data_IF_053428938249
#
_entry.id   IF_053428938249
#
_cell.length_a   1.000
_cell.length_b   1.000
_cell.length_c   1.000
_cell.angle_alpha   90.00
_cell.angle_beta   90.00
_cell.angle_gamma   90.00
#
_symmetry.space_group_name_H-M   'P 1'
#
loop_
_entity.id
_entity.type
_entity.pdbx_description
1 polymer ?
#
# COMPACT_ATOMS: atom_id res chain seq x y z
N UNK A 1 -2.87 4.84 -3.66
CA UNK A 1 -3.23 3.71 -3.42
C UNK A 1 -4.79 3.68 -2.57
N UNK A 2 -5.89 2.98 -3.44
CA UNK A 2 -7.14 3.45 -3.07
C UNK A 2 -7.30 1.39 -2.83
N UNK A 3 -8.40 1.41 -2.44
CA UNK A 3 -9.31 -0.38 -1.95
C UNK A 3 -9.83 -0.86 -3.14
N UNK A 4 -10.34 0.55 -3.98
CA UNK A 4 -10.75 -0.43 -5.16
C UNK A 4 -9.97 -0.78 -6.32
N UNK A 5 -8.60 -0.44 -6.18
CA UNK A 5 -7.61 -0.59 -7.04
C UNK A 5 -7.21 -2.13 -6.80
N UNK A 6 -6.80 -2.51 -5.57
CA UNK A 6 -6.33 -3.42 -4.75
C UNK A 6 -7.52 -4.69 -5.25
N UNK A 7 -8.82 -4.20 -4.91
CA UNK A 7 -9.85 -4.93 -4.98
C UNK A 7 -10.03 -5.70 -6.53
N UNK A 8 -9.58 -4.89 -7.94
CA UNK A 8 -9.54 -5.06 -9.03
C UNK A 8 -8.21 -6.08 -9.59
N UNK A 9 -6.95 -5.40 -8.68
CA UNK A 9 -6.00 -6.01 -9.68
C UNK A 9 -5.64 -7.28 -8.70
N UNK A 10 -6.12 -7.97 -7.31
CA UNK A 10 -5.90 -8.65 -6.18
C UNK A 10 -7.05 -9.90 -6.60
N UNK A 11 -8.14 -9.27 -6.85
CA UNK A 11 -9.50 -10.21 -6.85
C UNK A 11 -9.87 -10.65 -5.64
N UNK A 12 -10.34 -9.32 -4.65
CA UNK A 12 -10.33 -9.45 -3.27
C UNK A 12 -11.73 -8.85 -2.81
N UNK A 13 -11.72 -8.93 -2.07
CA UNK A 13 -13.43 -8.12 -1.31
C UNK A 13 -13.19 -7.42 -0.66
N UNK A 14 -14.02 -5.80 -0.41
CA UNK A 14 -13.46 -4.44 0.05
C UNK A 14 -13.28 -4.80 1.53
N UNK A 15 -13.36 -5.53 2.64
CA UNK A 15 -12.88 -5.58 3.63
C UNK A 15 -11.28 -6.26 4.05
N UNK A 16 -10.85 -7.11 2.69
CA UNK A 16 -9.28 -7.90 2.69
C UNK A 16 -8.47 -6.62 1.93
N UNK A 17 -9.10 -5.55 0.98
CA UNK A 17 -8.41 -4.58 0.57
C UNK A 17 -8.15 -3.45 1.02
N UNK A 18 -9.44 -2.78 2.16
CA UNK A 18 -9.26 -1.79 3.35
C UNK A 18 -8.43 -2.14 4.19
N UNK A 19 -7.98 -3.65 4.79
CA UNK A 19 -6.59 -3.86 5.70
C UNK A 19 -5.76 -3.99 4.65
N UNK A 20 -5.53 -4.64 3.88
CA UNK A 20 -4.48 -4.18 3.20
C UNK A 20 -3.53 -2.76 2.69
N UNK A 21 -4.49 -1.94 2.59
CA UNK A 21 -4.13 -0.60 2.88
C UNK A 21 -4.12 0.06 4.04
N UNK A 22 -4.47 -0.38 4.86
CA UNK A 22 -4.34 -0.23 6.40
C UNK A 22 -2.96 -0.96 6.86
N UNK A 23 -2.51 -1.81 7.04
CA UNK A 23 -1.01 -2.40 6.84
C UNK A 23 0.16 -2.28 5.98
N UNK A 24 -0.01 -1.61 5.01
CA UNK A 24 0.85 -0.57 4.15
C UNK A 24 1.09 0.84 4.63
N UNK A 25 -0.09 1.30 5.24
CA UNK A 25 -0.27 2.20 5.81
C UNK A 25 1.02 2.57 7.19
N UNK A 26 0.46 1.37 7.96
CA UNK A 26 1.23 1.11 9.36
C UNK A 26 2.50 0.90 8.84
N UNK A 27 3.16 0.16 7.83
CA UNK A 27 4.64 -0.13 7.61
C UNK A 27 5.30 1.21 6.32
N UNK A 28 4.46 2.08 6.53
CA UNK A 28 5.34 3.12 5.77
C UNK A 28 4.80 3.44 4.26
N UNK A 29 4.32 2.33 3.80
CA UNK A 29 4.66 2.35 2.26
C UNK A 29 3.39 3.33 1.95
N UNK A 30 2.49 3.37 2.24
CA UNK A 30 1.48 4.48 1.89
C UNK A 30 1.32 5.63 3.25
N UNK A 31 0.69 6.85 2.47
CA UNK A 31 0.66 7.74 3.41
C UNK A 31 -1.26 7.57 4.37
N UNK A 32 -1.17 8.49 4.79
CA UNK A 32 -2.53 8.59 5.44
C UNK A 32 -3.68 9.15 4.80
N UNK A 33 -4.75 8.68 5.25
CA UNK A 33 -6.03 8.91 4.43
C UNK A 33 -6.55 10.38 4.25
N UNK A 34 -6.55 11.06 2.93
CA UNK A 34 -6.47 12.23 2.68
C UNK A 34 -7.62 12.21 1.85
N UNK A 35 -9.53 12.06 2.86
CA UNK A 35 -10.14 12.20 2.30
C UNK A 35 -10.97 11.13 1.38
N UNK A 36 -11.80 12.00 0.21
CA UNK A 36 -11.89 10.81 -0.75
C UNK A 36 -10.84 10.56 -1.78
N UNK A 37 -9.61 11.48 -1.85
CA UNK A 37 -8.19 11.24 -2.52
C UNK A 37 -8.11 9.73 -2.39
N UNK A 38 -7.39 9.31 -3.78
CA UNK A 38 -6.32 8.19 -3.61
C UNK A 38 -5.67 8.52 -2.37
N UNK A 39 -4.59 7.59 -1.34
CA UNK A 39 -3.39 7.58 -0.67
C UNK A 39 -2.06 8.33 -0.97
N UNK A 40 -1.66 8.55 -0.69
CA UNK A 40 -0.04 8.92 -0.88
C UNK A 40 0.74 7.44 -1.68
N UNK A 41 1.66 7.22 -2.51
CA UNK A 41 2.55 5.68 -1.73
C UNK A 41 3.95 6.58 -1.67
N UNK A 42 4.37 5.85 -0.47
CA UNK A 42 5.66 6.64 0.06
C UNK A 42 6.88 6.41 -0.24
N UNK A 43 7.01 4.75 -0.89
CA UNK A 43 7.87 3.96 -1.31
C UNK A 43 8.08 3.94 -2.87
N UNK A 44 9.21 3.84 -3.45
CA UNK A 44 9.14 3.58 -4.68
C UNK A 44 9.19 1.99 -5.02
N UNK A 45 8.49 1.69 -6.59
CA UNK A 45 8.64 0.25 -6.95
C UNK A 45 9.88 -0.76 -6.01
N UNK A 46 10.81 -0.52 -6.29
CA UNK A 46 12.02 -0.89 -6.43
C UNK A 46 12.73 -1.25 -4.72
N UNK A 47 12.02 -0.41 -3.83
CA UNK A 47 12.25 -0.59 -2.29
C UNK A 47 12.12 -1.71 -1.99
N UNK A 48 12.10 -2.54 -1.86
CA UNK A 48 12.39 -4.17 -1.41
C UNK A 48 13.75 -4.59 -1.35
N UNK A 49 13.99 -4.58 -2.82
CA UNK A 49 15.54 -4.09 -3.26
C UNK A 49 16.54 -3.70 -2.83
N UNK A 50 16.30 -2.68 -2.27
CA UNK A 50 17.52 -1.89 -1.75
C UNK A 50 17.35 -2.15 -0.31
N UNK A 51 16.23 -2.29 0.58
CA UNK A 51 16.29 -3.31 2.09
C UNK A 51 16.87 -4.19 1.33
N UNK A 52 16.72 -5.39 0.79
CA UNK A 52 17.40 -6.60 1.02
C UNK A 52 18.96 -6.42 0.68
N UNK A 53 19.05 -5.66 -0.03
CA UNK A 53 20.58 -5.05 -0.35
C UNK A 53 21.03 -4.36 1.23
N UNK A 54 20.65 -3.73 2.18
CA UNK A 54 21.23 -2.88 2.63
C UNK A 54 20.99 -4.04 4.16
N UNK A 55 20.38 -5.44 4.33
CA UNK A 55 20.20 -6.07 5.50
C UNK A 55 21.32 -7.33 4.75
N UNK A 56 21.99 -7.13 3.78
CA UNK A 56 23.29 -8.10 3.74
C UNK A 56 24.21 -7.69 3.91
#
# INVERSE_FOLDING_TARGET
ASTSLLQRRLRIGYGRAAHLIDLMERDGIVGAADGPKPREVLKRPDWISEVEESMR
#
